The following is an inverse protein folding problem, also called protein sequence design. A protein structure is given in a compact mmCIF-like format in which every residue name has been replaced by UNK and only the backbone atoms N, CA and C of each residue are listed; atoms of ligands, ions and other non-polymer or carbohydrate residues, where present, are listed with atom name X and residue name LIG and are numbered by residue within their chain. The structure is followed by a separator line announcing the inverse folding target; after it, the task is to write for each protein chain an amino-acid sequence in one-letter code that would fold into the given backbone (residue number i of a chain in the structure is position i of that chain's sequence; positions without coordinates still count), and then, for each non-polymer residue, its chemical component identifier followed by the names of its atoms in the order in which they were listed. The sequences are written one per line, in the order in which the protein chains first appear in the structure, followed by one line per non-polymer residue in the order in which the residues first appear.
data_IF_529436626950
#
_entry.id   IF_529436626950
#
_cell.length_a   1.000
_cell.length_b   1.000
_cell.length_c   1.000
_cell.angle_alpha   90.00
_cell.angle_beta   90.00
_cell.angle_gamma   90.00
#
_symmetry.space_group_name_H-M   'P 1'
#
loop_
_entity.id
_entity.type
_entity.pdbx_description
1 polymer ?
#
# COMPACT_ATOMS: atom_id res chain seq x y z
N UNK A 1 -41.10 -85.84 25.68
CA UNK A 1 -41.89 -86.37 25.16
C UNK A 1 -42.92 -84.82 24.57
N UNK A 2 -43.11 -84.64 23.23
CA UNK A 2 -44.39 -83.66 22.46
C UNK A 2 -43.60 -83.15 21.97
N UNK A 3 -43.74 -83.10 20.40
CA UNK A 3 -43.37 -81.66 19.74
C UNK A 3 -44.42 -81.28 18.91
N UNK A 4 -44.40 -80.32 18.39
CA UNK A 4 -44.67 -79.68 17.02
C UNK A 4 -44.64 -78.12 16.60
N UNK A 5 -43.25 -77.92 15.78
CA UNK A 5 -43.50 -77.19 14.63
C UNK A 5 -44.88 -76.43 14.33
N UNK A 6 -44.78 -75.64 13.66
CA UNK A 6 -44.49 -74.97 12.10
C UNK A 6 -45.15 -73.94 11.51
N UNK A 7 -44.44 -72.89 10.98
CA UNK A 7 -44.54 -71.86 10.29
C UNK A 7 -45.31 -70.55 10.50
N UNK A 8 -44.30 -69.33 10.06
CA UNK A 8 -44.03 -68.85 9.49
C UNK A 8 -44.33 -66.80 9.98
N UNK A 9 -43.55 -65.93 9.80
CA UNK A 9 -43.21 -64.81 9.42
C UNK A 9 -44.55 -64.07 9.19
N UNK A 10 -44.27 -62.98 10.35
CA UNK A 10 -44.54 -61.30 10.54
C UNK A 10 -43.91 -60.59 11.83
N UNK A 11 -42.95 -59.89 11.50
CA UNK A 11 -42.72 -58.60 11.05
C UNK A 11 -42.38 -57.72 12.54
N UNK A 12 -41.74 -56.41 12.93
CA UNK A 12 -41.77 -55.47 13.30
C UNK A 12 -41.29 -54.90 14.86
N UNK A 13 -40.23 -54.09 14.42
CA UNK A 13 -40.02 -53.10 15.56
C UNK A 13 -39.45 -53.56 16.73
N UNK A 14 -38.37 -53.44 17.47
CA UNK A 14 -37.38 -52.92 18.64
C UNK A 14 -36.18 -51.93 18.21
N UNK A 15 -35.42 -51.71 17.32
CA UNK A 15 -34.28 -51.31 17.36
C UNK A 15 -34.27 -49.61 18.03
N UNK A 16 -33.93 -49.64 19.13
CA UNK A 16 -33.57 -48.30 19.77
C UNK A 16 -32.05 -47.83 18.92
N UNK A 17 -32.44 -46.76 17.84
CA UNK A 17 -31.32 -46.12 17.36
C UNK A 17 -31.40 -44.88 18.14
N UNK A 18 -31.12 -44.63 19.16
CA UNK A 18 -30.50 -43.38 19.81
C UNK A 18 -29.68 -42.70 18.46
N UNK A 19 -30.51 -41.68 17.91
CA UNK A 19 -29.82 -40.60 17.33
C UNK A 19 -29.78 -39.80 17.86
N UNK A 20 -28.33 -39.74 18.42
CA UNK A 20 -27.82 -38.61 18.51
C UNK A 20 -27.36 -37.38 17.56
N UNK A 21 -28.35 -36.49 17.87
CA UNK A 21 -28.96 -34.87 16.59
C UNK A 21 -27.93 -34.52 17.28
N UNK A 22 -26.60 -34.63 16.81
CA UNK A 22 -25.45 -33.89 16.74
C UNK A 22 -26.19 -32.45 15.67
N UNK A 23 -26.49 -30.94 16.79
CA UNK A 23 -26.79 -30.06 16.37
C UNK A 23 -25.21 -29.60 16.26
N UNK A 24 -24.99 -29.45 15.12
CA UNK A 24 -23.47 -28.60 14.44
C UNK A 24 -24.81 -27.33 14.76
N UNK A 25 -24.99 -26.35 15.72
CA UNK A 25 -25.07 -25.35 15.31
C UNK A 25 -23.38 -24.47 14.90
N UNK A 26 -23.85 -24.35 13.72
CA UNK A 26 -22.65 -23.28 13.06
C UNK A 26 -22.72 -21.98 13.59
N UNK A 27 -21.69 -21.87 15.00
CA UNK A 27 -21.38 -20.92 15.56
C UNK A 27 -20.90 -20.24 14.17
N UNK A 28 -21.50 -19.19 13.63
CA UNK A 28 -21.02 -18.65 12.59
C UNK A 28 -19.71 -17.37 13.59
N UNK A 29 -18.92 -17.58 13.55
CA UNK A 29 -18.10 -16.99 14.04
C UNK A 29 -18.30 -15.55 14.01
N UNK A 30 -18.50 -14.54 15.17
CA UNK A 30 -18.43 -13.07 14.57
C UNK A 30 -17.39 -12.19 14.62
N UNK A 31 -16.42 -12.72 14.10
CA UNK A 31 -15.25 -12.24 13.23
C UNK A 31 -15.16 -11.96 11.73
N UNK A 32 -15.72 -10.85 11.31
CA UNK A 32 -15.40 -10.27 9.82
C UNK A 32 -14.20 -10.94 9.33
N UNK A 33 -13.87 -12.11 9.20
CA UNK A 33 -12.27 -12.15 9.13
C UNK A 33 -12.25 -12.21 7.63
N UNK A 34 -12.14 -11.19 7.01
CA UNK A 34 -11.49 -11.21 5.57
C UNK A 34 -10.05 -11.56 5.15
N UNK A 35 -9.55 -12.66 5.58
CA UNK A 35 -9.06 -13.75 6.03
C UNK A 35 -8.82 -14.79 4.54
N UNK A 36 -9.42 -14.47 3.77
CA UNK A 36 -10.21 -15.60 2.48
C UNK A 36 -8.38 -14.81 1.43
N UNK A 37 -7.46 -16.04 1.70
CA UNK A 37 -6.01 -16.06 1.14
C UNK A 37 -6.22 -17.25 0.26
N UNK A 38 -5.56 -17.24 -0.94
CA UNK A 38 -4.64 -15.50 -1.24
C UNK A 38 -6.23 -15.06 -1.84
N UNK A 39 -5.37 -13.50 -1.69
CA UNK A 39 -6.09 -13.02 -2.28
C UNK A 39 -6.11 -12.39 -3.23
N UNK A 40 -7.84 -11.77 -3.50
CA UNK A 40 -8.35 -12.20 -5.07
C UNK A 40 -7.45 -11.28 -5.72
N UNK A 41 -7.69 -11.34 -7.30
CA UNK A 41 -6.66 -10.45 -8.56
C UNK A 41 -7.19 -9.02 -7.90
N UNK A 42 -8.04 -8.42 -7.49
CA UNK A 42 -8.35 -7.41 -7.50
C UNK A 42 -8.23 -6.90 -6.12
N UNK A 43 -7.60 -6.93 -5.34
CA UNK A 43 -6.91 -6.82 -3.73
C UNK A 43 -5.50 -7.06 -3.80
N UNK A 44 -5.32 -6.29 -2.78
CA UNK A 44 -4.05 -6.38 -1.96
C UNK A 44 -3.94 -6.04 -0.58
N UNK A 45 -3.09 -6.05 0.17
CA UNK A 45 -2.23 -6.02 1.21
C UNK A 45 -2.06 -4.80 1.60
N UNK A 46 -1.95 -4.25 3.15
CA UNK A 46 -1.82 -2.94 3.33
C UNK A 46 -1.45 -2.77 5.05
N UNK A 47 -1.40 -1.72 5.63
CA UNK A 47 -1.49 -1.43 6.94
C UNK A 47 -2.12 -0.31 7.65
N UNK A 48 -2.60 -0.90 8.61
CA UNK A 48 -3.28 0.55 9.10
C UNK A 48 -3.46 0.27 10.51
N UNK A 49 -3.46 1.07 11.14
CA UNK A 49 -3.50 1.06 12.90
C UNK A 49 -3.15 -0.47 13.52
N UNK A 50 -1.66 -0.18 12.86
CA UNK A 50 -0.86 -1.85 13.56
C UNK A 50 -1.47 -2.74 12.92
N UNK A 51 -2.45 -3.20 11.87
CA UNK A 51 -2.84 -4.62 11.75
C UNK A 51 -2.91 -4.32 9.91
N UNK A 52 -2.84 -5.23 9.46
CA UNK A 52 -3.05 -6.02 8.17
C UNK A 52 -4.51 -5.31 7.48
N UNK A 53 -4.61 -4.75 6.70
CA UNK A 53 -5.92 -4.38 5.76
C UNK A 53 -5.49 -4.90 4.57
N UNK A 54 -6.88 -5.06 4.18
CA UNK A 54 -7.14 -5.05 2.35
C UNK A 54 -7.88 -4.14 1.83
N UNK A 55 -7.29 -4.00 0.51
CA UNK A 55 -7.77 -2.84 -0.35
C UNK A 55 -8.03 -3.69 -1.68
N UNK A 56 -9.70 -2.93 -1.55
CA UNK A 56 -10.55 -3.32 -3.07
C UNK A 56 -10.38 -2.77 -3.63
N UNK A 57 -9.86 -3.13 -5.30
CA UNK A 57 -10.58 -2.26 -6.11
C UNK A 57 -11.24 -2.41 -7.07
N UNK A 58 -11.74 -1.15 -7.02
CA UNK A 58 -13.11 -1.20 -8.23
C UNK A 58 -12.20 -0.42 -9.90
N UNK A 59 -11.39 0.32 -9.84
CA UNK A 59 -10.60 1.06 -10.72
C UNK A 59 -9.44 1.43 -10.06
N UNK A 60 -8.36 1.39 -11.22
CA UNK A 60 -6.70 1.64 -11.02
C UNK A 60 -6.28 2.92 -10.31
N UNK A 61 -6.30 4.07 -11.19
CA UNK A 61 -5.53 5.08 -11.06
C UNK A 61 -6.35 6.48 -11.14
N UNK A 62 -5.85 7.36 -10.88
CA UNK A 62 -5.97 9.18 -11.86
C UNK A 62 -4.48 9.64 -11.43
N UNK A 63 -3.90 10.11 -12.55
CA UNK A 63 -3.02 11.32 -12.16
C UNK A 63 -3.51 12.80 -12.15
N UNK A 64 -4.23 13.84 -11.39
CA UNK A 64 -4.13 14.42 -11.23
C UNK A 64 -3.77 15.78 -11.95
N UNK A 65 -4.12 16.90 -12.85
CA UNK A 65 -3.51 17.40 -13.92
C UNK A 65 -4.46 19.20 -13.39
N UNK A 66 -4.70 20.03 -12.69
CA UNK A 66 -5.14 21.27 -12.81
C UNK A 66 -5.20 22.30 -13.70
N UNK A 67 -6.13 22.92 -13.76
CA UNK A 67 -6.14 23.70 -15.35
C UNK A 67 -4.84 25.02 -15.07
N UNK A 68 -4.18 25.42 -13.78
CA UNK A 68 -3.16 25.76 -13.54
C UNK A 68 -1.74 25.50 -13.51
N UNK A 69 -2.18 23.90 -13.98
CA UNK A 69 -0.82 23.31 -13.13
C UNK A 69 0.25 23.56 -14.79
N UNK A 70 1.18 22.80 -14.46
CA UNK A 70 2.29 23.33 -15.51
C UNK A 70 3.33 22.48 -15.38
N UNK A 71 3.01 21.48 -15.55
CA UNK A 71 3.87 19.94 -14.99
C UNK A 71 4.62 19.34 -16.12
N UNK A 72 4.34 19.83 -17.55
CA UNK A 72 5.67 19.11 -18.64
C UNK A 72 6.52 20.34 -18.43
N UNK A 73 7.38 19.93 -20.01
CA UNK A 73 8.57 20.61 -20.23
C UNK A 73 10.06 19.92 -19.15
N UNK A 74 11.16 20.90 -19.70
CA UNK A 74 12.49 20.65 -19.51
C UNK A 74 12.44 20.74 -17.81
N UNK A 75 12.62 19.54 -17.59
CA UNK A 75 13.30 19.61 -16.11
C UNK A 75 11.98 19.79 -15.14
N UNK A 76 10.69 19.59 -15.60
CA UNK A 76 9.85 19.28 -14.88
C UNK A 76 9.13 20.70 -14.40
N UNK A 77 9.70 21.74 -14.75
CA UNK A 77 9.60 23.00 -14.17
C UNK A 77 8.54 23.85 -14.87
N UNK A 78 7.56 23.28 -15.58
CA UNK A 78 6.42 24.05 -16.77
C UNK A 78 7.32 24.11 -17.83
N UNK A 79 6.65 24.14 -18.90
CA UNK A 79 7.23 24.95 -20.40
C UNK A 79 6.32 26.67 -19.80
N UNK A 80 5.95 26.72 -19.24
CA UNK A 80 5.41 27.70 -19.24
C UNK A 80 3.86 28.12 -19.54
N UNK A 81 3.49 26.83 -20.16
CA UNK A 81 1.97 26.90 -20.76
C UNK A 81 1.50 26.55 -19.43
N UNK A 82 -0.13 26.86 -19.26
CA UNK A 82 -0.84 26.13 -18.10
C UNK A 82 -1.32 24.94 -18.83
N UNK A 83 -1.90 23.88 -18.15
CA UNK A 83 -2.35 22.85 -18.74
C UNK A 83 -3.99 23.12 -19.60
N UNK A 84 -4.80 24.08 -19.00
CA UNK A 84 -5.91 24.33 -19.60
C UNK A 84 -5.91 25.22 -21.04
N UNK A 85 -4.80 25.47 -21.45
CA UNK A 85 -3.75 26.19 -22.69
C UNK A 85 -2.93 25.04 -23.50
N UNK A 86 -2.56 23.83 -22.70
CA UNK A 86 -1.89 22.70 -23.24
C UNK A 86 -2.31 21.63 -23.36
N UNK A 87 -2.79 21.30 -24.77
CA UNK A 87 -3.52 20.17 -24.67
C UNK A 87 -2.96 18.78 -24.68
N UNK A 88 -1.65 19.25 -25.06
CA UNK A 88 -0.64 17.82 -25.02
C UNK A 88 -0.46 17.38 -23.27
N UNK A 89 -0.68 18.69 -22.23
CA UNK A 89 -0.51 18.31 -20.79
C UNK A 89 -1.65 17.67 -20.70
N UNK A 90 -2.71 17.35 -20.84
CA UNK A 90 -4.00 16.98 -20.66
C UNK A 90 -4.18 16.14 -21.49
N UNK A 91 -3.81 15.79 -22.68
CA UNK A 91 -3.84 14.15 -23.04
C UNK A 91 -3.32 13.14 -22.18
N UNK A 92 -2.26 13.45 -21.50
CA UNK A 92 -1.16 12.66 -21.49
C UNK A 92 -0.82 12.85 -19.77
N UNK A 93 -1.73 12.57 -19.25
CA UNK A 93 -1.16 12.73 -17.30
C UNK A 93 0.09 12.28 -16.99
N UNK A 94 1.20 12.70 -16.64
CA UNK A 94 1.90 12.59 -16.24
C UNK A 94 1.76 12.52 -14.86
N UNK A 95 2.06 11.52 -14.04
CA UNK A 95 1.88 10.44 -12.45
C UNK A 95 3.17 10.73 -12.02
N UNK A 96 3.39 11.82 -11.39
CA UNK A 96 4.64 12.70 -10.45
C UNK A 96 5.08 12.52 -9.29
N UNK A 97 5.22 12.04 -8.63
CA UNK A 97 5.95 12.12 -7.14
C UNK A 97 7.46 13.08 -6.49
N UNK A 98 7.16 14.39 -5.87
CA UNK A 98 8.13 15.40 -5.73
C UNK A 98 7.31 16.75 -5.92
N UNK A 99 8.38 17.63 -5.69
CA UNK A 99 7.59 18.93 -5.40
C UNK A 99 8.15 19.50 -6.57
N UNK A 100 7.01 20.70 -7.68
CA UNK A 100 7.34 20.65 -9.05
C UNK A 100 7.20 22.18 -8.56
N UNK A 101 7.79 23.10 -9.12
CA UNK A 101 7.74 24.94 -9.41
C UNK A 101 5.82 25.43 -8.93
N UNK A 102 5.36 24.36 -9.39
CA UNK A 102 3.60 24.85 -9.49
C UNK A 102 2.83 24.04 -8.34
N UNK A 103 3.56 23.48 -7.56
CA UNK A 103 3.73 22.34 -6.37
C UNK A 103 2.68 21.22 -7.11
N UNK A 104 3.09 20.00 -6.49
CA UNK A 104 2.80 18.76 -7.49
C UNK A 104 1.48 18.43 -6.91
N UNK A 105 1.27 18.94 -5.65
CA UNK A 105 0.35 18.46 -4.59
C UNK A 105 -1.14 19.25 -5.24
N UNK A 106 -2.26 17.93 -6.12
CA UNK A 106 -3.47 18.87 -6.76
C UNK A 106 -3.97 19.15 -5.70
N UNK A 107 -4.67 20.01 -5.89
CA UNK A 107 -6.20 21.22 -4.76
C UNK A 107 -7.00 20.16 -4.73
N UNK A 108 -7.34 19.17 -5.68
CA UNK A 108 -8.63 18.78 -5.96
C UNK A 108 -8.31 17.38 -6.06
N UNK A 109 -9.17 16.14 -5.80
CA UNK A 109 -9.38 15.03 -5.91
C UNK A 109 -9.79 14.76 -7.00
N UNK A 110 -10.14 13.76 -7.75
CA UNK A 110 -10.49 13.24 -9.25
C UNK A 110 -11.94 13.54 -9.61
N UNK A 111 -12.94 13.22 -8.24
CA UNK A 111 -14.16 13.92 -7.96
C UNK A 111 -14.32 15.36 -8.00
N UNK A 112 -13.36 16.59 -7.86
CA UNK A 112 -13.74 17.79 -7.54
C UNK A 112 -13.64 18.31 -6.21
N UNK A 113 -13.45 16.99 -4.86
CA UNK A 113 -13.73 17.48 -4.03
C UNK A 113 -12.18 18.03 -3.10
N UNK A 114 -12.22 19.02 -2.34
CA UNK A 114 -10.73 19.84 -1.74
C UNK A 114 -10.14 18.65 -1.37
N UNK A 115 -8.71 19.06 -1.14
CA UNK A 115 -7.70 18.10 -0.81
C UNK A 115 -7.51 18.03 0.76
N UNK A 116 -8.01 18.92 1.42
CA UNK A 116 -8.68 18.83 3.10
C UNK A 116 -9.36 17.91 3.27
N UNK A 117 -10.44 17.42 2.02
CA UNK A 117 -11.42 16.04 2.31
C UNK A 117 -10.85 14.94 2.17
N UNK A 118 -9.25 14.50 1.27
CA UNK A 118 -9.18 13.48 0.89
C UNK A 118 -8.49 13.13 2.03
N UNK A 119 -8.65 11.60 1.76
CA UNK A 119 -8.51 10.21 2.88
C UNK A 119 -6.68 10.37 2.06
N UNK A 120 -5.47 10.09 3.08
CA UNK A 120 -4.28 9.86 2.67
C UNK A 120 -4.07 8.59 2.48
N UNK A 121 -2.88 7.83 1.62
CA UNK A 121 -2.51 6.25 1.71
C UNK A 121 -1.04 6.99 1.05
N UNK A 122 0.18 6.38 2.20
CA UNK A 122 1.31 6.40 2.36
C UNK A 122 2.19 4.87 1.08
N UNK A 123 2.71 5.16 0.37
CA UNK A 123 3.51 4.01 -0.40
C UNK A 123 4.82 4.60 0.26
N UNK A 124 5.19 3.30 1.47
CA UNK A 124 6.74 3.17 1.94
C UNK A 124 7.72 2.57 0.77
N UNK A 125 9.12 3.12 0.70
CA UNK A 125 10.35 2.47 -0.71
C UNK A 125 11.30 2.20 0.59
N UNK A 126 11.40 1.12 0.24
CA UNK A 126 12.56 0.74 0.77
C UNK A 126 13.95 1.19 0.18
N UNK A 127 14.67 2.05 0.85
CA UNK A 127 16.01 2.77 0.21
C UNK A 127 16.92 1.96 0.60
N UNK A 128 17.05 1.03 1.76
CA UNK A 128 17.89 0.07 1.99
C UNK A 128 18.07 -1.07 1.01
N UNK A 129 19.73 -1.63 1.30
CA UNK A 129 19.81 -3.17 0.79
C UNK A 129 19.67 -4.08 1.90
N UNK A 130 18.78 -5.26 2.13
CA UNK A 130 18.51 -6.03 3.22
C UNK A 130 19.62 -7.11 2.99
N UNK A 131 19.96 -7.67 1.52
CA UNK A 131 20.73 -8.84 1.69
C UNK A 131 22.25 -8.63 1.13
N UNK A 132 22.70 -7.08 1.26
CA UNK A 132 23.53 -6.85 1.02
C UNK A 132 24.22 -6.80 -0.38
N UNK A 133 23.67 -6.91 -1.45
CA UNK A 133 23.97 -7.15 -2.85
C UNK A 133 24.72 -5.59 -3.54
N UNK A 134 24.39 -4.79 -2.87
CA UNK A 134 24.60 -3.21 -3.61
C UNK A 134 23.20 -2.35 -4.14
N UNK A 135 22.20 -3.12 -4.39
CA UNK A 135 21.21 -2.84 -4.68
C UNK A 135 20.01 -2.38 -3.88
N UNK A 136 19.05 -1.32 -3.75
CA UNK A 136 18.14 -0.80 -2.69
C UNK A 136 17.19 -1.69 -3.06
N UNK A 137 16.05 -2.05 -2.19
CA UNK A 137 15.31 -2.88 -2.21
C UNK A 137 14.31 -2.74 -2.65
N UNK A 138 14.01 -1.60 -3.29
CA UNK A 138 13.04 -0.46 -3.94
C UNK A 138 13.24 -0.64 -5.37
N UNK A 139 14.26 -1.23 -6.23
CA UNK A 139 15.09 -1.62 -7.11
C UNK A 139 15.44 -2.96 -7.37
N UNK A 140 15.33 -3.81 -6.24
CA UNK A 140 15.84 -5.43 -6.58
C UNK A 140 14.68 -6.33 -7.09
N UNK A 141 15.24 -6.60 -8.09
CA UNK A 141 14.43 -8.17 -8.78
C UNK A 141 14.48 -8.81 -7.91
N UNK A 142 15.10 -9.00 -6.55
CA UNK A 142 15.01 -10.76 -5.62
C UNK A 142 15.48 -9.64 -4.30
N UNK A 143 14.58 -8.86 -3.60
CA UNK A 143 13.82 -8.33 -2.56
C UNK A 143 14.58 -9.22 -1.35
N UNK A 144 15.14 -9.10 -0.28
CA UNK A 144 15.60 -9.72 0.96
C UNK A 144 14.14 -9.14 1.89
N UNK A 145 13.30 -8.27 2.08
CA UNK A 145 12.35 -8.33 2.53
C UNK A 145 10.66 -8.59 2.19
N UNK A 146 9.73 -8.65 2.71
CA UNK A 146 8.54 -8.75 2.39
C UNK A 146 8.29 -7.31 2.09
N UNK A 147 7.41 -7.45 0.71
CA UNK A 147 6.95 -6.19 0.00
C UNK A 147 5.52 -6.92 -0.52
N UNK A 148 4.53 -5.73 -0.54
CA UNK A 148 3.06 -5.73 -1.24
C UNK A 148 2.93 -5.43 -2.39
N UNK A 149 3.98 -4.92 -3.32
CA UNK A 149 4.16 -4.66 -4.39
C UNK A 149 5.65 -4.36 -4.97
N UNK A 150 6.21 -5.94 -5.78
CA UNK A 150 5.62 -6.49 -6.55
C UNK A 150 4.33 -7.42 -5.26
N UNK A 151 3.88 -8.04 -6.39
CA UNK A 151 2.65 -8.66 -5.51
C UNK A 151 3.38 -10.01 -4.82
N UNK A 152 3.66 -10.28 -3.57
CA UNK A 152 4.48 -11.77 -3.25
C UNK A 152 3.69 -13.16 -3.81
N UNK A 153 2.73 -13.18 -4.80
CA UNK A 153 2.26 -14.58 -4.71
C UNK A 153 1.81 -15.28 -4.35
N UNK A 154 1.23 -16.64 -4.31
CA UNK A 154 0.23 -17.68 -3.39
C UNK A 154 1.59 -18.13 -2.88
N UNK A 155 0.78 -18.12 -1.20
CA UNK A 155 -0.23 -18.50 -0.64
C UNK A 155 -1.16 -17.03 -0.44
N UNK A 156 -0.32 -15.87 -0.08
CA UNK A 156 -0.75 -15.02 0.13
C UNK A 156 -1.97 -13.58 -0.83
N UNK A 157 -1.37 -13.71 -2.39
CA UNK A 157 -2.06 -13.29 -3.14
C UNK A 157 -2.03 -14.19 -4.67
N UNK A 158 -3.35 -14.17 -5.35
CA UNK A 158 -3.11 -15.14 -6.45
C UNK A 158 -2.33 -15.02 -8.19
N UNK A 159 -0.99 -13.83 -7.90
CA UNK A 159 -0.31 -13.57 -8.30
C UNK A 159 0.54 -13.53 -7.97
N UNK A 160 1.82 -13.84 -8.79
CA UNK A 160 3.22 -13.21 -8.30
C UNK A 160 3.59 -11.79 -9.56
N UNK A 161 3.54 -11.02 -9.44
CA UNK A 161 3.62 -9.87 -10.19
C UNK A 161 5.78 -9.20 -10.49
N UNK A 162 6.20 -8.89 -11.59
CA UNK A 162 7.07 -8.63 -11.80
C UNK A 162 7.26 -6.92 -11.22
N UNK A 163 8.43 -6.11 -10.77
CA UNK A 163 8.33 -5.05 -10.15
C UNK A 163 8.00 -4.27 -11.46
N UNK A 164 7.00 -3.05 -11.27
CA UNK A 164 6.59 -2.18 -12.08
C UNK A 164 5.45 -2.63 -12.42
N UNK A 165 4.40 -3.78 -12.41
CA UNK A 165 3.31 -4.43 -12.65
C UNK A 165 2.01 -4.62 -11.41
N UNK A 166 2.03 -3.68 -10.45
CA UNK A 166 0.76 -3.84 -9.76
C UNK A 166 -0.60 -3.31 -10.63
N UNK A 167 -1.60 -3.68 -10.97
CA UNK A 167 -2.28 -3.26 -11.66
C UNK A 167 -3.20 -1.97 -10.88
N UNK A 168 -2.54 -1.60 -9.79
CA UNK A 168 -3.44 -0.54 -9.14
C UNK A 168 -2.80 0.94 -10.06
N UNK A 169 -1.77 1.19 -10.03
CA UNK A 169 -0.55 2.28 -10.69
C UNK A 169 -0.26 2.48 -12.14
N UNK A 170 0.38 3.44 -11.90
CA UNK A 170 1.33 3.48 -13.42
C UNK A 170 2.18 2.85 -13.38
N UNK A 171 2.78 2.01 -14.41
CA UNK A 171 3.49 1.16 -14.85
C UNK A 171 5.35 2.15 -14.49
N UNK A 172 5.08 3.76 -14.68
CA UNK A 172 6.09 4.33 -14.41
C UNK A 172 5.72 5.48 -13.67
N UNK A 173 6.53 5.66 -12.50
CA UNK A 173 6.74 7.46 -12.08
C UNK A 173 7.37 8.14 -12.53
N UNK A 174 7.22 9.58 -12.31
CA UNK A 174 7.86 10.53 -12.90
C UNK A 174 8.45 11.21 -11.56
N UNK A 175 9.81 11.33 -11.25
CA UNK A 175 10.16 11.48 -9.71
C UNK A 175 11.37 12.65 -9.81
N UNK A 176 10.68 13.90 -9.25
CA UNK A 176 11.36 15.38 -9.49
C UNK A 176 13.08 14.81 -9.48
N UNK A 177 13.42 16.16 -9.73
CA UNK A 177 14.59 16.47 -10.01
C UNK A 177 15.64 15.87 -8.67
N UNK A 178 15.14 16.59 -7.42
CA UNK A 178 15.74 16.43 -6.29
C UNK A 178 15.77 15.07 -5.64
N UNK A 179 14.22 14.60 -5.51
CA UNK A 179 14.06 13.17 -5.00
C UNK A 179 15.30 12.33 -6.06
N UNK A 180 15.14 12.71 -7.24
CA UNK A 180 15.61 11.82 -8.83
C UNK A 180 17.59 11.84 -8.43
N UNK A 181 18.02 13.06 -7.82
CA UNK A 181 19.46 12.95 -7.28
C UNK A 181 19.78 12.03 -6.12
N UNK A 182 18.42 12.05 -5.07
CA UNK A 182 18.59 11.75 -4.07
C UNK A 182 18.67 9.45 -4.21
N UNK A 183 17.71 9.69 -5.28
CA UNK A 183 17.57 8.21 -5.63
C UNK A 183 19.23 7.63 -5.99
N UNK A 184 19.61 8.84 -7.13
CA UNK A 184 20.96 8.09 -7.56
C UNK A 184 22.09 7.92 -7.21
N UNK A 185 22.11 9.04 -5.69
CA UNK A 185 23.18 9.16 -4.84
C UNK A 185 23.07 8.30 -4.31
N UNK A 186 22.13 7.21 -3.61
CA UNK A 186 21.82 6.40 -2.53
C UNK A 186 21.96 4.74 -3.73
N UNK A 187 21.12 4.75 -4.75
CA UNK A 187 21.65 3.36 -5.60
C UNK A 187 22.61 3.46 -6.78
N UNK A 188 23.57 4.40 -6.66
CA UNK A 188 24.98 4.28 -7.26
C UNK A 188 24.25 4.66 -9.46
N UNK A 189 23.28 4.80 -8.99
CA UNK A 189 22.83 5.24 -10.60
C UNK A 189 23.46 6.32 -11.09
N UNK A 190 24.28 5.99 -12.37
CA UNK A 190 25.21 6.90 -13.14
C UNK A 190 24.14 8.36 -13.71
N UNK A 191 23.90 9.66 -13.12
CA UNK A 191 23.49 10.46 -14.19
C UNK A 191 23.44 10.18 -15.35
N UNK A 192 21.95 10.32 -16.16
CA UNK A 192 21.68 10.05 -17.32
C UNK A 192 23.13 11.15 -18.13
N UNK A 193 24.10 10.23 -18.76
CA UNK A 193 24.51 10.09 -20.01
C UNK A 193 23.62 9.82 -20.84
N UNK A 194 23.09 10.29 -21.70
CA UNK A 194 22.06 9.72 -22.66
C UNK A 194 22.73 8.90 -23.94
N UNK A 195 23.87 7.98 -24.13
CA UNK A 195 23.68 7.41 -24.93
C UNK A 195 22.54 6.86 -25.61
N UNK A 196 22.16 6.52 -26.78
CA UNK A 196 21.33 5.87 -27.78
C UNK A 196 20.97 4.57 -26.77
N UNK A 197 19.74 4.20 -26.25
CA UNK A 197 19.80 2.99 -25.54
C UNK A 197 19.93 1.94 -26.73
N UNK A 198 21.35 1.72 -26.69
CA UNK A 198 21.86 0.32 -27.32
C UNK A 198 21.79 -1.05 -26.76
N UNK A 199 20.86 -1.82 -27.03
CA UNK A 199 20.81 -3.33 -26.21
C UNK A 199 19.71 -3.55 -25.66
N UNK A 200 18.64 -3.12 -25.98
CA UNK A 200 17.04 -3.27 -25.69
C UNK A 200 16.79 -3.68 -26.84
N UNK A 201 16.64 -5.06 -27.81
CA UNK A 201 15.77 -5.08 -29.17
C UNK A 201 14.38 -4.84 -28.96
N UNK A 202 14.00 -3.78 -29.03
CA UNK A 202 12.69 -3.46 -29.29
C UNK A 202 11.44 -2.27 -28.16
N UNK A 203 11.12 -1.25 -28.77
CA UNK A 203 10.30 -0.64 -28.40
C UNK A 203 9.81 -1.34 -26.49
N UNK A 204 9.96 -0.33 -25.35
CA UNK A 204 9.52 -0.72 -24.57
C UNK A 204 7.47 -0.91 -24.84
N UNK A 205 7.02 -2.04 -24.35
CA UNK A 205 5.73 -2.39 -24.89
C UNK A 205 4.78 -1.64 -24.05
N UNK A 206 5.05 -0.31 -23.99
CA UNK A 206 3.93 0.80 -24.06
C UNK A 206 2.96 0.85 -25.89
N UNK A 207 2.30 0.33 -25.66
CA UNK A 207 1.04 0.71 -26.59
C UNK A 207 0.33 2.06 -26.77
N UNK A 208 0.33 2.98 -27.01
CA UNK A 208 1.14 3.17 -27.96
C UNK A 208 2.56 3.57 -28.09
N UNK A 209 3.41 3.54 -29.09
CA UNK A 209 5.26 4.17 -28.09
C UNK A 209 5.08 5.54 -27.88
N UNK A 210 5.10 5.85 -26.57
CA UNK A 210 5.28 7.55 -26.53
C UNK A 210 6.57 7.69 -26.27
N UNK A 211 7.54 8.70 -26.96
CA UNK A 211 8.79 9.31 -26.88
C UNK A 211 9.23 10.10 -25.85
N UNK A 212 9.81 8.99 -25.17
CA UNK A 212 10.18 9.44 -23.79
C UNK A 212 11.31 10.53 -24.03
N UNK A 213 10.81 11.85 -23.42
CA UNK A 213 11.30 12.89 -23.97
C UNK A 213 12.84 12.44 -22.76
N UNK A 214 13.96 12.89 -23.41
CA UNK A 214 15.22 12.92 -22.92
C UNK A 214 15.65 14.38 -22.00
N UNK A 215 15.93 13.55 -20.66
CA UNK A 215 15.78 14.96 -19.79
C UNK A 215 17.14 14.92 -18.92
N UNK A 216 17.14 15.88 -18.35
CA UNK A 216 17.57 16.07 -16.74
C UNK A 216 17.42 17.34 -16.43
N UNK A 217 16.70 16.94 -14.81
CA UNK A 217 16.96 15.52 -14.03
C UNK A 217 15.96 15.20 -13.32
N UNK A 218 14.53 15.69 -13.85
CA UNK A 218 13.15 14.22 -13.63
C UNK A 218 13.70 13.08 -13.85
N UNK A 219 13.53 11.97 -13.56
CA UNK A 219 13.17 10.88 -14.06
C UNK A 219 12.35 10.05 -14.20
N UNK A 220 12.27 9.50 -14.96
CA UNK A 220 10.89 8.27 -15.76
C UNK A 220 11.80 7.45 -15.22
N UNK A 221 10.99 6.72 -14.06
CA UNK A 221 11.64 5.11 -13.69
C UNK A 221 10.19 4.03 -13.78
N UNK A 222 10.42 2.64 -13.46
CA UNK A 222 9.81 1.79 -13.18
C UNK A 222 9.38 2.26 -11.78
N UNK A 223 7.91 1.58 -11.62
CA UNK A 223 7.35 1.90 -10.37
C UNK A 223 8.34 1.03 -9.30
N UNK A 224 8.93 1.69 -8.11
CA UNK A 224 9.53 0.83 -7.43
C UNK A 224 9.14 -0.58 -6.22
N UNK A 225 9.67 -1.26 -5.83
CA UNK A 225 8.83 -2.30 -4.79
C UNK A 225 8.79 -1.18 -3.79
N UNK A 226 7.68 -1.72 -2.90
CA UNK A 226 6.94 -0.36 -2.13
C UNK A 226 5.80 -1.49 -1.25
N UNK A 227 5.56 -0.81 0.45
CA UNK A 227 4.22 -1.52 0.90
C UNK A 227 3.58 0.03 0.85
N UNK A 228 2.29 -0.43 1.97
CA UNK A 228 1.48 0.87 2.16
C UNK A 228 0.80 0.60 3.74
N UNK A 229 0.67 2.00 3.28
CA UNK A 229 0.01 2.68 5.50
C UNK A 229 -1.09 3.23 4.58
N UNK A 230 -2.21 3.00 5.39
CA UNK A 230 -3.50 3.64 5.46
C UNK A 230 -3.97 4.67 6.33
N UNK A 231 -4.58 5.46 6.00
CA UNK A 231 -4.56 6.69 7.38
C UNK A 231 -6.43 5.72 8.31
N UNK A 232 -6.87 5.36 7.61
CA UNK A 232 -8.13 4.52 9.02
C UNK A 232 -8.20 3.33 8.19
N UNK A 233 -8.60 2.62 9.34
CA UNK A 233 -8.83 0.99 9.25
C UNK A 233 -9.99 0.42 8.70
N UNK A 234 -10.96 1.24 8.52
CA UNK A 234 -12.49 0.90 8.20
C UNK A 234 -13.12 1.43 7.09
N UNK A 235 -13.45 1.65 5.90
CA UNK A 235 -13.90 2.61 5.30
C UNK A 235 -13.97 1.96 3.67
N UNK A 236 -15.20 1.09 3.96
CA UNK A 236 -15.52 -0.31 2.89
C UNK A 236 -16.18 0.41 1.55
N UNK A 237 -16.58 1.66 1.72
CA UNK A 237 -16.95 2.46 0.53
C UNK A 237 -15.57 2.61 -0.70
N UNK A 238 -16.23 2.37 -2.02
CA UNK A 238 -14.64 2.62 -3.14
C UNK A 238 -14.79 4.25 -2.65
N UNK A 239 -13.38 5.02 -2.74
CA UNK A 239 -13.63 6.35 -2.58
C UNK A 239 -12.01 6.84 -3.05
N UNK A 240 -11.54 7.87 -3.51
CA UNK A 240 -9.91 8.32 -4.12
C UNK A 240 -9.60 8.51 -2.94
N UNK A 241 -8.23 7.94 -2.71
CA UNK A 241 -7.74 7.83 -1.72
C UNK A 241 -5.92 8.21 -2.81
N UNK A 242 -5.45 9.82 -1.90
CA UNK A 242 -4.22 10.55 -2.13
C UNK A 242 -2.95 9.22 -2.46
N UNK A 243 -2.29 9.22 -2.90
CA UNK A 243 -1.34 8.67 -2.58
C UNK A 243 0.00 9.66 -2.09
N UNK A 244 0.50 8.94 -1.00
CA UNK A 244 2.12 10.42 -0.51
C UNK A 244 2.87 9.24 -0.53
N UNK A 245 4.42 9.55 -1.20
CA UNK A 245 5.34 8.50 -0.87
C UNK A 245 5.99 8.59 0.13
N UNK A 246 6.69 7.84 0.61
CA UNK A 246 7.64 8.18 2.32
C UNK A 246 9.21 6.86 1.74
N UNK A 247 10.37 7.28 1.49
CA UNK A 247 11.53 7.11 1.27
C UNK A 247 12.28 6.30 3.14
N UNK A 248 12.07 4.87 2.96
CA UNK A 248 12.58 4.26 4.52
C UNK A 248 13.96 3.49 3.71
N UNK A 249 14.70 4.51 5.10
CA UNK A 249 16.34 4.06 5.28
C UNK A 249 16.73 3.16 6.06
N UNK A 250 15.77 2.74 7.25
CA UNK A 250 16.26 1.56 8.26
C UNK A 250 15.59 0.73 8.09
N UNK A 251 15.92 -1.21 7.52
CA UNK A 251 15.11 -2.13 7.75
C UNK A 251 14.74 -2.55 8.75
N UNK A 252 15.37 -2.04 9.98
CA UNK A 252 14.87 -2.14 11.38
C UNK A 252 13.57 -2.09 11.57
N UNK A 253 12.87 -0.89 10.96
CA UNK A 253 11.25 -0.47 11.28
C UNK A 253 10.56 -1.16 10.05
N UNK A 254 11.18 -1.90 9.45
CA UNK A 254 10.53 -2.41 7.88
C UNK A 254 9.80 -3.53 8.30
N UNK A 255 8.40 -3.24 8.28
CA UNK A 255 6.93 -4.90 8.81
C UNK A 255 7.23 -5.67 7.77
N UNK A 256 7.30 -7.00 8.41
CA UNK A 256 6.93 -7.98 7.18
C UNK A 256 5.45 -8.16 7.28
N UNK A 257 5.24 -9.40 6.38
CA UNK A 257 3.84 -9.49 6.21
C UNK A 257 2.64 -9.64 7.08
N UNK A 258 3.34 -9.91 8.37
CA UNK A 258 2.60 -10.17 9.36
C UNK A 258 2.42 -8.70 10.49
N UNK A 259 3.34 -7.69 9.85
CA UNK A 259 3.14 -6.71 10.47
C UNK A 259 4.57 -6.67 11.65
N UNK A 260 5.56 -7.45 11.25
CA UNK A 260 6.34 -7.38 12.70
C UNK A 260 7.56 -7.04 12.03
N UNK A 261 8.41 -6.54 12.79
CA UNK A 261 9.84 -6.34 12.45
C UNK A 261 10.97 -6.26 13.63
N UNK A 262 12.49 -6.04 13.44
CA UNK A 262 13.17 -5.73 14.49
C UNK A 262 13.48 -4.76 15.29
N UNK A 263 12.87 -3.72 15.26
CA UNK A 263 12.47 -2.53 16.06
C UNK A 263 11.41 -2.85 16.94
N UNK A 264 10.58 -4.22 16.74
CA UNK A 264 9.71 -4.34 17.80
C UNK A 264 8.02 -3.71 17.10
N UNK A 265 6.91 -4.23 17.44
CA UNK A 265 5.77 -4.04 16.56
C UNK A 265 4.94 -2.72 16.47
N UNK A 266 5.35 -2.15 17.95
CA UNK A 266 4.94 -0.57 18.00
C UNK A 266 5.77 0.61 17.50
N UNK A 267 7.14 0.31 16.86
CA UNK A 267 7.94 1.10 15.69
C UNK A 267 7.73 0.25 14.41
N UNK A 268 7.20 -0.74 14.25
CA UNK A 268 7.47 -0.78 12.68
C UNK A 268 6.54 -0.14 12.00
N UNK A 269 6.31 0.42 10.81
CA UNK A 269 5.81 1.15 9.66
C UNK A 269 4.34 0.32 9.35
N UNK A 270 3.69 0.42 10.28
CA UNK A 270 2.12 -0.63 9.97
C UNK A 270 0.87 0.49 10.48
N UNK A 271 0.77 1.48 10.50
CA UNK A 271 0.71 2.92 10.92
C UNK A 271 0.72 4.49 10.95
N UNK A 272 0.05 4.89 10.46
CA UNK A 272 0.45 6.79 10.59
C UNK A 272 1.17 7.29 11.79
N UNK A 273 1.52 6.34 13.08
CA UNK A 273 1.57 7.35 15.00
C UNK A 273 2.93 6.82 14.08
N UNK A 274 3.53 5.43 13.58
CA UNK A 274 4.41 4.73 13.69
C UNK A 274 5.42 5.42 13.07
N UNK A 275 4.68 5.67 11.09
CA UNK A 275 5.53 6.65 10.52
C UNK A 275 5.74 7.72 10.95
N UNK A 276 5.21 8.66 12.37
CA UNK A 276 5.16 9.68 12.52
C UNK A 276 6.67 9.71 13.24
N UNK A 277 6.49 9.09 13.86
CA UNK A 277 7.33 8.98 15.03
C UNK A 277 8.89 8.37 14.34
N UNK A 278 8.73 7.47 13.66
CA UNK A 278 10.01 7.34 12.80
C UNK A 278 10.76 8.49 11.81
N UNK A 279 9.71 8.94 11.34
CA UNK A 279 10.61 10.67 10.70
C UNK A 279 10.61 11.48 12.09
N UNK A 280 10.48 11.31 13.24
CA UNK A 280 10.50 12.38 14.17
C UNK A 280 12.34 11.79 14.60
N UNK A 281 12.03 11.11 14.44
CA UNK A 281 13.83 10.16 14.71
C UNK A 281 15.29 10.85 13.51
N UNK A 282 14.37 10.99 12.45
CA UNK A 282 14.70 12.15 11.40
C UNK A 282 15.68 10.75 9.89
N UNK A 283 15.94 11.45 9.23
CA UNK A 283 16.37 11.41 7.74
C UNK A 283 17.21 10.04 7.91
N UNK A 284 17.47 9.08 8.99
CA UNK A 284 17.85 8.24 9.09
C UNK A 284 16.97 6.77 9.12
N UNK A 285 16.36 7.23 9.25
CA UNK A 285 15.04 6.36 9.46
C UNK A 285 14.14 5.98 8.29
N UNK A 286 13.31 7.11 8.17
CA UNK A 286 12.54 7.80 7.49
C UNK A 286 12.36 9.09 6.73
N UNK A 287 12.14 9.09 5.56
CA UNK A 287 11.98 10.36 4.83
C UNK A 287 11.12 11.25 5.23
N UNK A 288 10.95 12.51 4.20
CA UNK A 288 9.63 13.35 4.53
C UNK A 288 8.87 12.70 3.76
N UNK A 289 7.36 13.28 3.90
CA UNK A 289 6.48 13.03 2.65
C UNK A 289 6.47 13.66 1.45
N UNK A 290 6.75 12.66 0.56
CA UNK A 290 6.80 13.32 -0.63
C UNK A 290 5.25 13.50 -1.33
N UNK A 291 5.20 14.87 -1.78
CA UNK A 291 3.47 14.56 -2.47
C UNK A 291 3.78 14.20 -3.62
N UNK A 292 2.28 13.60 -3.98
CA UNK A 292 2.53 12.98 -5.80
C UNK A 292 0.74 13.47 -6.24
N UNK A 293 0.53 13.38 -7.47
CA UNK A 293 -0.57 14.31 -7.77
C UNK A 293 -1.32 12.44 -8.24
N UNK A 294 -1.08 11.14 -7.62
CA UNK A 294 -1.04 10.00 -8.02
C UNK A 294 -2.47 9.92 -7.23
N UNK A 295 -3.70 9.55 -7.48
CA UNK A 295 -4.69 8.96 -6.39
C UNK A 295 -5.22 7.84 -7.22
N UNK A 296 -5.63 6.89 -6.12
CA UNK A 296 -5.72 5.03 -6.39
C UNK A 296 -7.35 5.50 -5.33
N UNK A 297 -8.07 4.10 -6.53
CA UNK A 297 -9.38 4.03 -5.91
C UNK A 297 -10.14 2.68 -5.63
N UNK A 298 -9.84 3.19 -4.11
CA UNK A 298 -10.35 1.65 -3.59
C UNK A 298 -11.07 2.01 -2.20
N UNK A 299 -11.78 0.60 -1.79
CA UNK A 299 -12.47 0.08 -0.27
C UNK A 299 -11.37 -0.47 0.31
N UNK A 300 -11.56 0.33 1.79
CA UNK A 300 -10.49 -0.31 2.63
C UNK A 300 -11.03 -1.10 3.84
N UNK A 301 -10.78 -2.29 4.07
CA UNK A 301 -11.28 -3.20 4.99
C UNK A 301 -10.00 -3.93 6.16
N UNK A 302 -9.89 -3.93 7.36
CA UNK A 302 -9.37 -4.78 8.21
C UNK A 302 -9.22 -6.31 7.63
N UNK A 303 -7.87 -6.93 7.42
CA UNK A 303 -8.14 -8.51 7.17
C UNK A 303 -8.78 -8.93 7.87
N UNK A 304 -8.23 -8.57 9.43
CA UNK A 304 -9.22 -9.57 10.56
C UNK A 304 -10.34 -8.72 11.13
N UNK A 305 -11.38 -8.33 10.30
CA UNK A 305 -12.14 -8.00 10.99
C UNK A 305 -12.22 -6.82 11.60
N UNK A 306 -12.89 -5.93 12.02
CA UNK A 306 -13.00 -4.60 13.27
C UNK A 306 -12.18 -4.75 14.44
N UNK A 307 -11.65 -3.78 14.88
CA UNK A 307 -10.78 -4.32 16.19
C UNK A 307 -11.50 -4.46 17.04
N UNK A 308 -11.89 -6.07 17.40
CA UNK A 308 -13.14 -6.48 18.51
C UNK A 308 -12.17 -6.80 19.88
N UNK A 309 -12.49 -5.65 20.83
CA UNK A 309 -11.87 -5.97 21.83
C UNK A 309 -10.71 -7.11 22.69
N UNK A 310 -9.66 -7.50 22.07
CA UNK A 310 -8.65 -8.18 21.82
C UNK A 310 -7.54 -8.29 21.33
N UNK A 311 -7.87 -6.75 20.35
CA UNK A 311 -6.30 -6.34 20.12
C UNK A 311 -5.42 -5.96 21.11
N UNK A 312 -4.00 -6.04 21.11
CA UNK A 312 -3.15 -5.63 21.87
C UNK A 312 -3.30 -4.47 22.80
N UNK A 313 -4.41 -4.45 23.22
CA UNK A 313 -4.77 -3.13 24.21
C UNK A 313 -3.45 -1.90 24.18
N UNK A 314 -4.14 -0.74 23.26
CA UNK A 314 -3.32 0.34 23.45
C UNK A 314 -2.89 0.80 25.06
N UNK A 315 -1.69 0.58 25.15
CA UNK A 315 -0.58 1.24 26.30
C UNK A 315 -1.19 2.47 26.60
N UNK A 316 -2.24 2.47 27.48
CA UNK A 316 -2.64 3.52 27.94
C UNK A 316 -1.43 4.42 28.01
N UNK A 317 -1.51 5.52 27.42
CA UNK A 317 -0.98 7.10 27.58
C UNK A 317 -1.39 7.09 29.11
N UNK A 318 -0.43 7.61 29.41
CA UNK A 318 -0.18 7.37 30.78
C UNK A 318 -0.39 9.19 31.60
N UNK A 319 -1.53 8.64 32.36
CA UNK A 319 -2.28 9.86 32.82
C UNK A 319 -1.65 11.55 33.23
N UNK A 320 -2.81 12.31 32.70
CA UNK A 320 -2.94 13.38 33.44
C UNK A 320 -3.11 13.29 34.69
N UNK A 321 -2.03 13.48 35.49
CA UNK A 321 -1.54 14.04 37.12
C UNK A 321 -2.11 15.09 37.17
N UNK A 322 -3.59 14.93 37.85
CA UNK A 322 -4.33 16.12 38.53
C UNK A 322 -3.20 16.77 39.14
N UNK A 323 -2.79 18.02 39.50
CA UNK A 323 -2.38 19.03 40.04
C UNK A 323 -3.55 19.33 41.65
N UNK A 324 -3.68 18.33 42.60
CA UNK A 324 -4.33 18.75 43.57
C UNK A 324 -3.52 19.73 44.50
N UNK A 325 -3.75 21.16 44.24
CA UNK A 325 -3.48 21.97 45.00
C UNK A 325 -4.53 22.47 46.20
N UNK A 326 -3.59 21.49 47.50
CA UNK A 326 -3.89 21.72 48.52
C UNK A 326 -2.75 22.47 49.42
N UNK A 327 -3.27 23.94 49.61
CA UNK A 327 -2.59 24.98 50.88
C UNK A 327 -3.20 24.58 51.99
N UNK A 328 -2.63 24.06 52.85
CA UNK A 328 -3.56 24.63 53.84
C UNK A 328 -2.18 25.69 54.72
N UNK A 329 -2.74 26.60 55.33
CA UNK A 329 -2.73 28.00 56.22
C UNK A 329 -0.81 28.30 56.55
N UNK A 330 -0.52 29.43 56.26
CA UNK A 330 0.51 29.99 57.25
C UNK A 330 0.35 31.31 57.24
#
# INVERSE_FOLDING_TARGET
MRLSRTTLLTAVAAALVTAAVSTTAGIAEPTGNNLERPLRANQTEGFGEGQNQVFTYAQNFHCTIEPFDDLDGIGRGGDGVPAASDPDEMIIPECLAGTTPGGAEPQIDPAGRSLDEARKFWAIVPTFDANGNGVPEALDPAPGVDLQCPEPGPPATEKKQPVGSCTMHPSVVLVDPILGRALRNITGLPAPDVPPLAGVPGPLPVSPPVALPTVDPGAVIPLPSHSHIVETTDDPDQQWWQVVVVLVKDQSVWPDKDGNCAAGRDRCLTSIDSLRAAQAEGETTTGQDIPTNIWLFFANEPEQGPVGENAPAESASMGSMGHDMSHMTG
#
